data_IF_643399847385
#
_entry.id   IF_643399847385
#
_cell.length_a   1.000
_cell.length_b   1.000
_cell.length_c   1.000
_cell.angle_alpha   90.00
_cell.angle_beta   90.00
_cell.angle_gamma   90.00
#
_symmetry.space_group_name_H-M   'P 1'
#
loop_
_entity.id
_entity.type
_entity.pdbx_description
1 polymer ?
#
# COMPACT_ATOMS: atom_id res chain seq x y z
N UNK A 1 -20.40 24.25 -43.26
CA UNK A 1 -21.34 23.34 -44.14
C UNK A 1 -20.35 22.71 -45.34
N UNK A 2 -19.45 23.79 -46.05
CA UNK A 2 -18.69 23.80 -46.84
C UNK A 2 -17.62 22.75 -46.57
N UNK A 3 -16.83 22.83 -45.84
CA UNK A 3 -15.43 22.01 -45.33
C UNK A 3 -16.11 20.89 -45.16
N UNK A 4 -17.06 19.79 -44.92
CA UNK A 4 -17.69 18.79 -44.55
C UNK A 4 -17.91 17.71 -45.56
N UNK A 5 -18.59 19.31 -46.76
CA UNK A 5 -18.71 18.19 -48.76
C UNK A 5 -17.59 18.31 -49.46
N UNK A 6 -16.15 19.23 -49.23
CA UNK A 6 -15.24 19.21 -49.47
C UNK A 6 -14.41 17.85 -49.11
N UNK A 7 -14.38 17.27 -47.65
CA UNK A 7 -13.73 15.99 -47.01
C UNK A 7 -14.71 15.22 -47.67
N UNK A 8 -15.97 15.22 -47.59
CA UNK A 8 -16.47 13.65 -47.98
C UNK A 8 -16.47 13.85 -49.76
N UNK A 9 -15.80 14.48 -50.37
CA UNK A 9 -15.58 14.36 -51.78
C UNK A 9 -13.85 13.92 -52.22
N UNK A 10 -12.88 14.17 -51.15
CA UNK A 10 -11.64 14.02 -50.95
C UNK A 10 -11.95 12.30 -50.75
N UNK A 11 -12.38 11.82 -49.68
CA UNK A 11 -12.49 10.45 -49.51
C UNK A 11 -13.14 9.84 -50.04
N UNK A 12 -13.66 10.00 -51.31
CA UNK A 12 -14.49 9.12 -52.42
C UNK A 12 -13.52 9.26 -53.38
N UNK A 13 -12.45 9.91 -53.60
CA UNK A 13 -11.39 10.02 -55.17
C UNK A 13 -10.32 9.45 -54.48
N UNK A 14 -10.13 9.21 -53.62
CA UNK A 14 -8.91 8.55 -52.90
C UNK A 14 -9.08 7.48 -51.27
N UNK A 15 -9.95 6.54 -51.32
CA UNK A 15 -10.68 5.66 -50.57
C UNK A 15 -9.12 4.83 -49.45
N UNK A 16 -8.58 4.37 -50.47
CA UNK A 16 -7.36 3.78 -49.61
C UNK A 16 -6.11 4.59 -48.80
N UNK A 17 -6.20 5.92 -49.48
CA UNK A 17 -5.80 7.18 -48.18
C UNK A 17 -6.76 7.39 -47.11
N UNK A 18 -8.10 7.50 -47.24
CA UNK A 18 -8.86 7.73 -46.41
C UNK A 18 -8.78 6.95 -44.76
N UNK A 19 -8.82 5.42 -45.57
CA UNK A 19 -8.84 4.36 -44.23
C UNK A 19 -7.34 4.04 -44.20
N UNK A 20 -6.42 4.66 -44.64
CA UNK A 20 -5.03 4.76 -43.76
C UNK A 20 -4.55 5.76 -42.84
N UNK A 21 -5.65 6.95 -42.84
CA UNK A 21 -5.20 7.60 -42.44
C UNK A 21 -6.92 7.91 -40.68
N UNK A 22 -7.99 6.93 -41.08
CA UNK A 22 -8.83 6.30 -40.36
C UNK A 22 -8.16 5.53 -39.22
N UNK A 23 -7.52 4.20 -39.63
CA UNK A 23 -7.10 3.30 -39.23
C UNK A 23 -5.85 4.21 -38.34
N UNK A 24 -4.54 5.00 -38.36
CA UNK A 24 -3.57 6.00 -38.04
C UNK A 24 -4.60 6.94 -36.70
N UNK A 25 -5.39 6.93 -37.03
CA UNK A 25 -6.74 8.00 -36.01
C UNK A 25 -6.99 7.15 -34.89
N UNK A 26 -7.28 5.41 -34.89
CA UNK A 26 -7.69 4.56 -34.00
C UNK A 26 -6.73 4.30 -33.55
N UNK A 27 -5.49 3.87 -33.85
CA UNK A 27 -4.35 3.51 -33.15
C UNK A 27 -4.19 4.30 -32.32
N UNK A 28 -3.76 5.77 -32.56
CA UNK A 28 -3.41 7.02 -32.22
C UNK A 28 -4.36 6.86 -30.55
N UNK A 29 -5.34 6.80 -30.90
CA UNK A 29 -6.50 7.20 -29.68
C UNK A 29 -6.84 6.56 -28.50
N UNK A 30 -6.80 4.89 -29.14
CA UNK A 30 -6.25 3.41 -28.37
C UNK A 30 -5.17 3.99 -27.87
N UNK A 31 -3.72 4.09 -28.26
CA UNK A 31 -2.59 4.26 -27.33
C UNK A 31 -2.31 5.09 -26.29
N UNK A 32 -3.23 6.59 -26.78
CA UNK A 32 -3.84 7.61 -25.96
C UNK A 32 -4.43 7.14 -24.45
N UNK A 33 -5.74 6.92 -24.98
CA UNK A 33 -6.56 5.58 -24.05
C UNK A 33 -5.78 4.89 -22.70
N UNK A 34 -4.84 4.15 -23.40
CA UNK A 34 -4.21 2.98 -22.87
C UNK A 34 -3.16 3.48 -21.77
N UNK A 35 -2.28 4.81 -22.42
CA UNK A 35 -1.42 4.90 -21.89
C UNK A 35 -1.97 6.35 -20.77
N UNK A 36 -2.82 6.81 -20.89
CA UNK A 36 -3.76 7.56 -19.96
C UNK A 36 -4.32 6.85 -18.69
N UNK A 37 -5.09 5.36 -18.91
CA UNK A 37 -5.13 4.31 -17.76
C UNK A 37 -4.31 3.79 -16.99
N UNK A 38 -3.20 3.56 -18.16
CA UNK A 38 -1.49 3.57 -17.33
C UNK A 38 -1.65 4.37 -16.15
N UNK A 39 -1.38 5.98 -16.72
CA UNK A 39 -0.98 6.63 -15.57
C UNK A 39 -1.43 7.18 -14.50
N UNK A 40 -3.14 6.50 -14.59
CA UNK A 40 -3.99 6.74 -13.26
C UNK A 40 -3.81 5.37 -12.69
N UNK A 41 -3.90 4.03 -13.12
CA UNK A 41 -3.58 3.29 -12.05
C UNK A 41 -2.25 2.98 -11.59
N UNK A 42 -0.84 3.50 -12.36
CA UNK A 42 0.47 4.21 -11.83
C UNK A 42 0.26 4.47 -10.67
N UNK A 43 -0.71 5.61 -11.00
CA UNK A 43 -0.59 6.82 -9.60
C UNK A 43 -1.65 6.30 -8.63
N UNK A 44 -2.55 5.75 -8.81
CA UNK A 44 -3.65 4.63 -7.84
C UNK A 44 -2.45 3.31 -6.86
N UNK A 45 -2.38 2.42 -7.86
CA UNK A 45 -0.61 1.61 -7.05
C UNK A 45 0.20 2.52 -6.49
N UNK A 46 1.05 3.48 -6.72
CA UNK A 46 2.05 4.09 -6.73
C UNK A 46 1.73 5.07 -5.10
N UNK A 47 0.22 4.97 -4.73
CA UNK A 47 -0.39 5.68 -3.77
C UNK A 47 -0.51 4.35 -2.69
N UNK A 48 -0.71 3.54 -3.51
CA UNK A 48 -0.82 2.34 -2.53
C UNK A 48 -0.01 1.06 -2.15
N UNK A 49 1.52 1.77 -3.30
CA UNK A 49 2.57 0.93 -2.88
C UNK A 49 3.60 1.37 -1.74
N UNK A 50 2.95 2.16 -0.92
CA UNK A 50 3.91 3.21 -0.16
C UNK A 50 3.58 2.83 1.25
N UNK A 51 2.03 3.09 1.73
CA UNK A 51 1.43 3.10 3.24
C UNK A 51 0.17 2.47 3.37
N UNK A 52 -0.30 1.36 4.35
CA UNK A 52 -1.53 1.27 4.51
C UNK A 52 -2.26 2.50 5.42
N UNK A 53 -1.88 3.75 4.85
CA UNK A 53 -2.05 4.53 5.18
C UNK A 53 -4.07 5.58 5.24
N UNK A 54 -4.10 4.99 6.24
CA UNK A 54 -5.68 5.42 7.19
C UNK A 54 -6.14 6.43 6.01
N UNK A 55 -7.55 6.46 5.79
CA UNK A 55 -8.11 7.50 5.27
C UNK A 55 -7.84 8.86 5.91
N UNK A 56 -8.07 8.53 7.17
CA UNK A 56 -8.02 9.28 8.29
C UNK A 56 -6.62 10.45 8.21
N UNK A 57 -5.64 10.26 7.50
CA UNK A 57 -4.30 10.59 7.80
C UNK A 57 -4.27 11.95 7.03
N UNK A 58 -4.11 13.12 7.48
CA UNK A 58 -4.11 14.36 6.73
C UNK A 58 -2.83 14.63 6.18
N UNK A 59 -1.78 14.21 7.08
CA UNK A 59 -0.27 14.47 6.62
C UNK A 59 0.65 13.05 6.78
N UNK A 60 1.88 13.00 6.22
CA UNK A 60 2.80 11.74 5.83
C UNK A 60 3.98 12.52 6.49
N UNK A 61 4.89 12.36 7.11
CA UNK A 61 6.49 13.52 7.31
C UNK A 61 7.31 11.87 6.91
N UNK A 62 8.19 11.81 5.74
CA UNK A 62 9.19 10.85 5.71
C UNK A 62 10.58 11.52 6.16
N UNK A 63 10.61 10.97 7.30
CA UNK A 63 12.33 11.58 7.83
C UNK A 63 13.25 11.19 6.40
N UNK A 64 14.04 11.84 6.73
CA UNK A 64 15.31 11.53 6.01
C UNK A 64 16.10 10.06 6.25
N UNK A 65 16.61 8.86 5.78
CA UNK A 65 17.24 7.50 5.88
C UNK A 65 18.17 7.53 6.79
N UNK A 66 18.88 8.72 7.10
CA UNK A 66 20.25 8.99 7.74
C UNK A 66 19.52 9.10 9.25
N UNK A 67 18.33 9.35 9.15
CA UNK A 67 18.43 9.53 10.90
C UNK A 67 18.19 8.19 11.66
N UNK A 68 18.52 7.85 13.10
CA UNK A 68 18.53 6.97 13.76
C UNK A 68 16.77 7.00 14.52
N UNK A 69 16.50 5.86 15.12
CA UNK A 69 15.09 5.51 15.43
C UNK A 69 14.70 6.82 16.85
N UNK A 70 15.73 7.43 17.43
CA UNK A 70 15.63 8.54 18.60
C UNK A 70 15.19 9.66 18.11
N UNK A 71 16.14 9.98 16.64
CA UNK A 71 16.30 11.37 16.20
C UNK A 71 14.69 11.29 15.68
N UNK A 72 14.24 10.10 15.02
CA UNK A 72 12.79 10.17 14.29
C UNK A 72 11.54 10.00 15.75
N UNK A 73 11.55 10.05 16.79
CA UNK A 73 11.11 9.92 17.94
C UNK A 73 11.12 11.51 18.50
N UNK A 74 12.45 12.07 18.19
CA UNK A 74 12.14 13.28 18.71
C UNK A 74 11.80 14.72 18.05
N UNK A 75 11.71 14.37 16.06
CA UNK A 75 10.95 14.82 15.49
C UNK A 75 9.47 14.79 15.41
N UNK A 76 9.02 13.19 15.81
CA UNK A 76 7.60 12.95 16.26
C UNK A 76 7.42 13.95 17.47
N UNK A 77 8.11 14.36 18.14
CA UNK A 77 7.50 14.56 19.25
C UNK A 77 7.66 16.48 19.35
N UNK A 78 8.40 16.75 18.48
CA UNK A 78 8.31 18.24 17.73
C UNK A 78 7.47 18.36 17.38
N UNK A 79 6.64 17.70 16.62
CA UNK A 79 5.15 17.64 15.73
C UNK A 79 4.46 17.80 16.55
N UNK A 80 4.17 16.59 17.67
CA UNK A 80 2.95 17.07 18.52
C UNK A 80 3.38 17.82 19.28
N UNK A 81 3.82 18.82 19.56
CA UNK A 81 4.56 20.04 20.18
C UNK A 81 3.98 21.03 19.48
N UNK A 82 2.85 20.94 18.16
CA UNK A 82 2.99 21.93 17.08
C UNK A 82 1.57 22.56 17.73
N UNK A 83 0.93 23.57 17.81
CA UNK A 83 -0.51 24.22 18.56
C UNK A 83 -1.89 23.22 17.80
N UNK A 84 -1.49 23.17 16.54
CA UNK A 84 -2.45 22.41 15.45
C UNK A 84 -2.01 21.21 15.45
N UNK A 85 -1.36 20.25 15.92
CA UNK A 85 -0.77 18.47 15.68
C UNK A 85 -1.99 18.06 16.48
N UNK A 86 -2.43 17.52 15.71
CA UNK A 86 -3.52 16.10 15.83
C UNK A 86 -2.83 14.93 16.77
N UNK A 87 -3.53 13.57 16.28
CA UNK A 87 -2.71 12.37 16.99
C UNK A 87 -1.65 12.16 15.64
N UNK A 88 -0.33 11.81 16.39
CA UNK A 88 1.07 11.65 15.63
C UNK A 88 1.37 10.50 15.99
N UNK A 89 1.10 9.31 14.83
CA UNK A 89 1.97 7.76 15.14
C UNK A 89 3.45 8.11 14.51
N UNK A 90 4.31 7.41 15.48
CA UNK A 90 5.61 7.20 14.17
C UNK A 90 5.22 5.06 13.72
N UNK A 91 5.37 5.80 12.22
CA UNK A 91 5.10 3.98 11.65
C UNK A 91 6.67 3.57 11.36
N UNK A 92 7.12 2.84 11.72
CA UNK A 92 8.54 2.10 11.59
C UNK A 92 8.06 0.69 10.25
N UNK A 93 9.04 0.36 9.19
CA UNK A 93 8.65 -0.67 8.14
C UNK A 93 10.04 -1.37 7.93
N UNK A 94 10.01 -2.55 8.15
CA UNK A 94 11.02 -2.95 8.01
C UNK A 94 10.86 -4.72 7.05
N UNK A 95 12.19 -5.46 7.14
CA UNK A 95 12.01 -6.91 6.33
C UNK A 95 12.61 -7.61 7.26
N UNK A 96 12.11 -8.42 8.21
CA UNK A 96 12.15 -9.59 9.28
C UNK A 96 12.24 -10.85 8.80
N UNK A 97 13.36 -11.63 9.40
CA UNK A 97 12.98 -13.20 9.17
C UNK A 97 11.73 -13.73 10.63
N UNK A 98 10.63 -14.46 9.75
CA UNK A 98 9.83 -15.15 11.04
C UNK A 98 9.46 -16.11 10.77
N UNK A 99 10.12 -17.11 11.79
CA UNK A 99 9.95 -18.77 11.77
C UNK A 99 8.50 -18.89 12.35
N UNK A 100 7.97 -19.84 11.56
CA UNK A 100 6.37 -20.69 11.89
C UNK A 100 7.04 -21.87 11.37
N UNK A 101 6.08 -22.71 12.11
CA UNK A 101 6.42 -24.13 11.99
C UNK A 101 7.36 -24.44 11.65
N UNK A 102 8.27 -24.29 12.14
CA UNK A 102 9.96 -25.10 11.14
C UNK A 102 10.39 -24.23 9.70
N UNK A 103 9.45 -23.40 9.04
CA UNK A 103 9.78 -22.65 8.13
C UNK A 103 9.84 -20.91 8.66
N UNK A 104 11.27 -20.74 7.92
CA UNK A 104 11.77 -19.25 7.92
C UNK A 104 11.08 -18.72 6.91
N UNK A 105 10.58 -17.36 6.80
CA UNK A 105 10.30 -16.80 5.65
C UNK A 105 10.71 -15.09 6.37
N UNK A 106 10.82 -14.26 4.84
CA UNK A 106 11.16 -12.84 5.14
C UNK A 106 9.82 -12.15 5.34
N UNK A 107 9.03 -11.65 6.12
CA UNK A 107 8.04 -10.83 6.21
C UNK A 107 8.13 -9.50 6.69
N UNK A 108 7.12 -8.56 5.53
CA UNK A 108 7.32 -7.06 5.91
C UNK A 108 6.69 -6.50 7.32
N UNK A 109 7.23 -6.22 7.97
CA UNK A 109 6.50 -5.64 9.75
C UNK A 109 6.20 -4.14 9.42
N UNK A 110 5.29 -3.72 9.73
CA UNK A 110 4.86 -2.40 9.96
C UNK A 110 4.49 -2.12 11.62
N UNK A 111 4.80 -1.29 12.15
CA UNK A 111 4.16 -0.60 13.52
C UNK A 111 2.98 0.22 13.38
N UNK A 112 1.77 -0.72 14.12
CA UNK A 112 0.81 0.09 14.14
C UNK A 112 -0.41 0.45 15.54
N UNK A 113 -0.70 1.24 15.93
CA UNK A 113 -1.16 1.48 17.37
C UNK A 113 -2.09 0.64 17.95
N UNK A 114 -2.61 -0.11 16.74
CA UNK A 114 -3.03 -1.10 17.19
C UNK A 114 -4.87 -0.94 17.19
N UNK A 115 -4.85 0.10 17.27
CA UNK A 115 -6.49 0.81 17.51
C UNK A 115 -6.58 2.04 17.07
N UNK A 116 -8.15 2.79 16.60
CA UNK A 116 -8.02 4.43 16.42
C UNK A 116 -8.51 4.83 14.64
N UNK A 117 -8.41 5.83 14.97
CA UNK A 117 -8.43 6.17 13.51
C UNK A 117 -7.09 6.50 12.66
N UNK A 118 -5.85 5.91 13.06
CA UNK A 118 -4.45 6.20 12.60
C UNK A 118 -4.09 4.64 12.07
N UNK A 119 -4.63 3.53 12.74
CA UNK A 119 -4.57 2.15 12.78
C UNK A 119 -4.59 1.54 11.44
N UNK A 120 -4.13 0.93 10.54
CA UNK A 120 -4.19 0.20 9.54
C UNK A 120 -5.15 -1.07 9.33
N UNK A 121 -5.54 -1.42 10.89
CA UNK A 121 -6.70 -2.36 11.27
C UNK A 121 -7.67 -1.89 11.07
N UNK A 122 -8.51 -2.38 9.23
CA UNK A 122 -9.91 -1.92 9.22
C UNK A 122 -10.52 -2.66 9.60
N UNK A 123 -10.52 -4.04 9.56
CA UNK A 123 -11.38 -5.39 9.83
C UNK A 123 -10.94 -6.49 10.55
N UNK A 124 -11.21 -7.14 11.47
CA UNK A 124 -10.79 -8.36 11.60
C UNK A 124 -11.59 -9.27 11.86
N UNK A 125 -10.81 -10.56 11.00
CA UNK A 125 -11.74 -11.68 10.37
C UNK A 125 -11.40 -12.57 11.24
N UNK A 126 -10.44 -12.59 12.54
CA UNK A 126 -10.11 -13.67 13.70
C UNK A 126 -9.18 -12.95 14.34
N UNK A 127 -9.75 -13.62 16.25
CA UNK A 127 -8.66 -12.66 17.13
C UNK A 127 -8.96 -11.29 17.14
N UNK A 128 -8.19 -10.56 17.37
CA UNK A 128 -8.32 -9.42 18.15
C UNK A 128 -7.33 -8.20 17.34
N UNK A 129 -7.46 -7.12 17.56
CA UNK A 129 -6.17 -5.50 16.65
C UNK A 129 -5.12 -6.22 17.93
N UNK A 130 -3.77 -5.77 17.27
CA UNK A 130 -2.23 -6.17 17.76
C UNK A 130 -2.56 -5.61 19.52
N UNK A 131 -2.17 -5.92 20.26
CA UNK A 131 -1.50 -5.42 21.48
C UNK A 131 -0.16 -5.72 21.92
N UNK A 132 0.46 -5.08 22.71
CA UNK A 132 2.12 -5.83 23.23
C UNK A 132 2.51 -6.65 23.05
N UNK A 133 3.48 -7.41 22.24
CA UNK A 133 3.94 -8.69 22.73
C UNK A 133 2.95 -9.28 21.06
N UNK A 134 2.08 -8.97 20.67
CA UNK A 134 1.18 -9.16 19.38
C UNK A 134 1.52 -8.99 18.18
N UNK A 135 1.08 -9.84 16.94
CA UNK A 135 0.82 -9.86 15.66
C UNK A 135 0.00 -9.62 15.26
N UNK A 136 -0.43 -8.86 13.83
CA UNK A 136 -1.66 -9.02 13.09
C UNK A 136 -1.02 -9.21 12.11
N UNK A 137 -1.65 -10.30 11.41
CA UNK A 137 -1.54 -10.98 10.24
C UNK A 137 -2.41 -10.71 9.04
N UNK A 138 -1.78 -10.52 7.69
CA UNK A 138 -2.67 -10.60 6.35
C UNK A 138 -2.87 -12.31 6.41
N UNK A 139 -4.41 -12.36 5.65
CA UNK A 139 -5.14 -13.50 5.56
C UNK A 139 -4.46 -14.17 4.85
N UNK A 140 -3.32 -13.87 3.72
CA UNK A 140 -2.67 -14.40 2.96
C UNK A 140 -1.51 -15.19 2.97
N UNK A 141 -1.28 -14.31 3.95
CA UNK A 141 0.26 -14.18 5.06
C UNK A 141 -0.17 -15.46 5.98
N UNK A 142 -0.99 -15.50 6.55
CA UNK A 142 -1.69 -16.34 7.26
C UNK A 142 -1.93 -17.77 6.62
N UNK A 143 -2.67 -17.64 5.40
CA UNK A 143 -2.73 -19.24 4.56
C UNK A 143 -1.57 -19.39 4.40
N UNK A 144 -0.32 -18.91 3.89
CA UNK A 144 0.72 -19.46 3.48
C UNK A 144 1.56 -19.88 3.89
N UNK A 145 1.80 -19.30 5.02
CA UNK A 145 2.62 -19.53 6.16
C UNK A 145 1.50 -20.70 7.19
N UNK A 146 0.52 -21.04 7.33
CA UNK A 146 -0.29 -21.70 8.37
C UNK A 146 -0.18 -21.35 9.20
N UNK A 147 -0.11 -20.25 9.41
CA UNK A 147 0.05 -19.15 10.82
C UNK A 147 -2.00 -19.38 11.26
N UNK A 148 -2.29 -19.38 12.59
CA UNK A 148 -3.69 -19.44 12.91
C UNK A 148 -3.48 -18.14 14.20
N UNK A 149 -4.40 -17.65 15.09
CA UNK A 149 -4.62 -16.65 16.25
C UNK A 149 -4.20 -17.62 17.40
N UNK A 150 -3.31 -16.93 18.00
CA UNK A 150 -2.79 -17.60 19.13
C UNK A 150 -1.25 -18.58 19.10
N UNK A 151 -0.78 -18.76 17.95
CA UNK A 151 0.32 -19.04 17.05
C UNK A 151 1.48 -18.42 17.89
N UNK A 152 2.70 -18.88 18.42
CA UNK A 152 3.91 -18.15 18.88
C UNK A 152 4.94 -18.01 17.83
N UNK A 153 5.17 -16.82 17.71
CA UNK A 153 6.37 -17.31 16.10
C UNK A 153 7.43 -16.47 17.00
N UNK A 154 8.75 -16.76 15.99
CA UNK A 154 9.80 -15.99 16.43
C UNK A 154 10.34 -14.99 15.30
N UNK A 155 10.02 -13.90 15.18
CA UNK A 155 10.40 -12.71 15.04
C UNK A 155 11.86 -11.85 15.18
N UNK A 156 12.87 -12.34 14.29
CA UNK A 156 14.41 -11.89 14.56
C UNK A 156 14.72 -12.35 15.92
N UNK A 157 14.62 -11.71 17.12
CA UNK A 157 15.29 -11.29 18.43
C UNK A 157 13.97 -11.59 19.29
N UNK A 158 13.11 -11.39 18.61
CA UNK A 158 11.83 -11.41 19.39
C UNK A 158 10.61 -12.60 19.31
N UNK A 159 9.66 -12.65 20.59
CA UNK A 159 9.13 -13.79 20.64
C UNK A 159 7.97 -13.07 20.71
N UNK A 160 6.53 -13.29 19.65
CA UNK A 160 5.57 -12.68 19.48
C UNK A 160 4.24 -13.71 19.51
N UNK A 161 3.01 -13.46 19.74
CA UNK A 161 1.58 -14.04 19.50
C UNK A 161 0.95 -13.47 18.27
N UNK A 162 0.64 -14.78 17.69
CA UNK A 162 -0.18 -13.88 16.36
C UNK A 162 -1.95 -13.35 17.45
N UNK A 163 -1.80 -12.44 17.56
CA UNK A 163 -3.44 -12.15 18.54
C UNK A 163 -4.22 -11.80 17.18
N UNK A 164 -3.94 -11.40 16.20
CA UNK A 164 -5.26 -11.39 15.41
C UNK A 164 -5.29 -11.66 13.26
N UNK A 165 -6.16 -11.55 12.83
CA UNK A 165 -5.76 -11.99 10.97
C UNK A 165 -6.92 -11.23 10.72
N UNK A 166 -6.82 -10.41 9.62
CA UNK A 166 -7.38 -9.37 9.27
C UNK A 166 -6.82 -8.88 7.70
N UNK A 167 -7.63 -8.20 6.86
CA UNK A 167 -7.51 -7.45 5.83
C UNK A 167 -6.35 -6.25 6.11
N UNK A 168 -5.12 -6.46 5.44
CA UNK A 168 -3.46 -5.60 5.49
C UNK A 168 -3.44 -5.70 4.18
N UNK A 169 -2.41 -4.57 3.71
CA UNK A 169 -2.17 -4.87 2.56
C UNK A 169 -0.71 -5.53 2.18
N UNK A 170 -0.79 -6.40 1.30
CA UNK A 170 -0.15 -8.01 1.61
C UNK A 170 0.80 -7.79 0.07
N UNK A 171 0.08 -6.95 -1.07
CA UNK A 171 0.60 -6.83 -2.57
C UNK A 171 1.67 -7.89 -3.06
N UNK A 172 1.33 -9.03 -2.54
CA UNK A 172 2.32 -10.27 -3.01
C UNK A 172 3.76 -10.54 -1.91
N UNK A 173 3.30 -10.13 -0.63
CA UNK A 173 4.44 -10.43 0.18
C UNK A 173 3.42 -10.73 1.53
N UNK A 174 4.71 -11.23 2.76
CA UNK A 174 4.21 -11.75 3.49
C UNK A 174 4.45 -10.29 4.34
N UNK A 175 2.72 -10.14 5.63
CA UNK A 175 3.10 -8.70 5.99
C UNK A 175 2.20 -9.07 7.45
N UNK A 176 3.24 -8.74 8.34
CA UNK A 176 1.85 -8.28 9.38
C UNK A 176 2.57 -6.91 9.97
N UNK A 177 1.27 -6.87 10.82
CA UNK A 177 1.53 -5.62 11.84
C UNK A 177 2.06 -6.18 13.36
N UNK A 178 2.87 -5.06 13.81
CA UNK A 178 3.19 -4.80 15.17
C UNK A 178 3.30 -4.22 16.26
N UNK A 179 2.76 -3.85 17.24
CA UNK A 179 1.99 -2.98 18.10
C UNK A 179 3.24 -1.91 18.17
N UNK A 180 3.59 -0.76 17.73
CA UNK A 180 4.42 0.29 18.01
C UNK A 180 4.86 0.25 19.33
N UNK A 181 4.88 -0.39 20.05
CA UNK A 181 5.87 -0.07 21.87
C UNK A 181 6.74 -1.58 21.75
N UNK A 182 6.51 -2.13 20.57
CA UNK A 182 7.09 -3.79 20.74
C UNK A 182 8.33 -3.12 19.68
#
# INVERSE_FOLDING_TARGET
MILARIAARSVRRRPGQALLIGIAVVIATAFAATALTLALNARVALVGFGMSTPETVDAVVIPPRDLDGAQVRDTADDIRALPDAGEVVVEYLGDIEVEAHGTTATWKLTSDPGSGPLSAVSEITAGSAPGAGELFVGPRTAARSGVAVGDVLAVGALTLTVGGIGPINEFGQDVALIHEED
#
